data_IF_034855827173
#
_entry.id   IF_034855827173
#
_cell.length_a   1.000
_cell.length_b   1.000
_cell.length_c   1.000
_cell.angle_alpha   90.00
_cell.angle_beta   90.00
_cell.angle_gamma   90.00
#
_symmetry.space_group_name_H-M   'P 1'
#
loop_
_entity.id
_entity.type
_entity.pdbx_description
1 polymer ?
#
# COMPACT_ATOMS: atom_id res chain seq x y z
N UNK A 1 5.62 10.45 11.59
CA UNK A 1 5.58 8.99 11.92
C UNK A 1 4.05 9.20 13.22
N UNK A 2 3.63 7.56 12.62
CA UNK A 2 2.37 7.50 13.41
C UNK A 2 3.15 7.26 14.21
N UNK A 3 2.91 7.47 15.35
CA UNK A 3 2.98 7.24 17.39
C UNK A 3 2.10 6.30 17.51
N UNK A 4 2.07 5.13 16.78
CA UNK A 4 1.70 3.94 17.66
C UNK A 4 3.11 2.58 17.95
N UNK A 5 3.41 3.25 19.49
CA UNK A 5 4.21 2.21 20.30
C UNK A 5 4.00 0.88 20.07
N UNK A 6 2.81 0.23 20.00
CA UNK A 6 2.21 -0.93 20.01
C UNK A 6 2.09 -1.82 18.72
N UNK A 7 2.44 -0.89 17.27
CA UNK A 7 1.97 -1.41 16.71
C UNK A 7 0.52 -1.85 16.41
N UNK A 8 -0.28 -2.18 14.96
CA UNK A 8 -1.37 -3.26 15.29
C UNK A 8 -1.17 -4.64 15.21
N UNK A 9 -2.21 -4.44 16.65
CA UNK A 9 -2.19 -5.87 17.27
C UNK A 9 -2.39 -7.08 16.48
N UNK A 10 -1.42 -8.31 16.41
CA UNK A 10 -1.90 -9.32 15.69
C UNK A 10 -3.52 -9.78 15.67
N UNK A 11 -3.92 -9.76 14.90
CA UNK A 11 -5.61 -10.77 15.02
C UNK A 11 -6.55 -9.35 15.59
N UNK A 12 -6.27 -8.22 15.78
CA UNK A 12 -7.48 -7.41 15.84
C UNK A 12 -8.29 -7.39 14.49
N UNK A 13 -9.80 -7.62 14.65
CA UNK A 13 -10.83 -7.93 13.62
C UNK A 13 -10.60 -6.50 13.04
N UNK A 14 -9.56 -6.58 11.34
CA UNK A 14 -9.37 -5.18 10.97
C UNK A 14 -10.62 -5.34 10.16
N UNK A 15 -11.15 -3.97 9.66
CA UNK A 15 -11.69 -3.58 8.48
C UNK A 15 -11.19 -4.28 7.10
N UNK A 16 -9.88 -4.69 6.75
CA UNK A 16 -9.96 -5.46 5.58
C UNK A 16 -10.09 -6.68 5.78
N UNK A 17 -9.95 -7.52 7.04
CA UNK A 17 -9.98 -8.70 7.31
C UNK A 17 -11.97 -9.26 6.81
N UNK A 18 -12.59 -8.13 7.31
CA UNK A 18 -14.03 -7.99 7.64
C UNK A 18 -13.91 -7.82 6.43
N UNK A 19 -13.97 -6.94 5.24
CA UNK A 19 -14.19 -7.16 3.83
C UNK A 19 -13.56 -8.27 2.93
N UNK A 20 -12.36 -8.86 2.81
CA UNK A 20 -12.00 -10.04 3.03
C UNK A 20 -12.87 -11.09 2.94
N UNK A 21 -13.22 -11.28 4.05
CA UNK A 21 -14.97 -11.89 4.50
C UNK A 21 -15.84 -12.00 4.02
N UNK A 22 -16.43 -10.57 3.99
CA UNK A 22 -17.75 -10.23 2.70
C UNK A 22 -17.83 -9.85 1.37
N UNK A 23 -16.87 -9.63 0.47
CA UNK A 23 -16.89 -9.23 -0.41
C UNK A 23 -16.00 -10.42 -1.44
N UNK A 24 -16.69 -10.80 -2.03
CA UNK A 24 -16.75 -12.38 -3.55
C UNK A 24 -15.50 -11.10 -4.30
N UNK A 25 -14.14 -11.53 -4.77
CA UNK A 25 -13.93 -11.11 -5.58
C UNK A 25 -14.11 -10.75 -6.88
N UNK A 26 -14.72 -11.77 -7.77
CA UNK A 26 -15.76 -11.75 -8.83
C UNK A 26 -16.52 -10.85 -8.96
N UNK A 27 -17.51 -10.79 -8.24
CA UNK A 27 -18.78 -10.15 -8.03
C UNK A 27 -17.86 -8.55 -8.20
N UNK A 28 -16.84 -8.08 -7.25
CA UNK A 28 -16.44 -6.67 -7.32
C UNK A 28 -15.77 -6.48 -8.24
N UNK A 29 -15.27 -7.31 -9.14
CA UNK A 29 -14.80 -6.90 -10.62
C UNK A 29 -15.83 -6.81 -11.31
N UNK A 30 -16.60 -7.91 -11.39
CA UNK A 30 -18.51 -7.46 -12.22
C UNK A 30 -18.82 -6.35 -12.23
N UNK A 31 -18.93 -5.64 -11.04
CA UNK A 31 -19.45 -4.32 -10.31
C UNK A 31 -18.64 -3.17 -10.94
N UNK A 32 -17.08 -3.43 -10.74
CA UNK A 32 -16.49 -2.33 -11.23
C UNK A 32 -16.03 -2.25 -12.70
N UNK A 33 -16.44 -3.32 -14.16
CA UNK A 33 -16.51 -3.42 -15.09
C UNK A 33 -18.31 -2.68 -15.46
N UNK A 34 -19.14 -3.01 -14.88
CA UNK A 34 -20.46 -2.03 -15.29
C UNK A 34 -20.00 -0.78 -15.01
N UNK A 35 -19.76 -0.22 -13.97
CA UNK A 35 -19.48 0.89 -14.11
C UNK A 35 -18.57 1.50 -14.62
N UNK A 36 -17.47 0.92 -15.32
CA UNK A 36 -16.51 1.29 -16.09
C UNK A 36 -17.61 1.59 -17.97
N UNK A 37 -18.34 0.51 -17.40
CA UNK A 37 -19.41 0.60 -18.81
C UNK A 37 -20.45 1.72 -18.90
N UNK A 38 -20.75 2.28 -17.51
CA UNK A 38 -21.85 3.30 -17.25
C UNK A 38 -20.52 4.75 -17.92
N UNK A 39 -19.35 4.64 -18.00
CA UNK A 39 -18.69 5.98 -18.14
C UNK A 39 -18.14 6.37 -17.11
N UNK A 40 -17.86 5.59 -15.95
CA UNK A 40 -17.20 6.30 -14.42
C UNK A 40 -15.51 6.10 -15.57
N UNK A 41 -15.17 7.10 -15.12
CA UNK A 41 -13.73 6.98 -15.58
C UNK A 41 -12.44 6.92 -14.35
N UNK A 42 -12.57 6.70 -13.68
CA UNK A 42 -11.98 5.86 -12.09
C UNK A 42 -12.00 4.43 -12.32
N UNK A 43 -13.06 3.85 -12.51
CA UNK A 43 -13.07 2.39 -12.94
C UNK A 43 -12.52 1.97 -14.12
N UNK A 44 -12.71 2.83 -15.28
CA UNK A 44 -11.95 2.49 -16.41
C UNK A 44 -10.25 2.53 -16.09
N UNK A 45 -10.04 3.69 -15.40
CA UNK A 45 -8.61 4.21 -15.35
C UNK A 45 -8.10 3.06 -14.52
N UNK A 46 -8.88 2.11 -13.39
CA UNK A 46 -8.14 1.39 -12.48
C UNK A 46 -8.18 -0.09 -13.02
N UNK A 47 -9.08 -0.58 -14.02
CA UNK A 47 -8.91 -1.38 -14.89
C UNK A 47 -7.69 -1.50 -15.59
N UNK A 48 -7.50 -0.33 -16.46
CA UNK A 48 -6.55 -0.21 -17.43
C UNK A 48 -4.94 -0.20 -16.83
N UNK A 49 -4.83 0.06 -15.52
CA UNK A 49 -3.82 0.11 -14.69
C UNK A 49 -3.46 -1.20 -14.10
N UNK A 50 -4.65 -1.88 -14.07
CA UNK A 50 -4.35 -3.43 -13.46
C UNK A 50 -4.00 -4.61 -15.29
N UNK A 51 -4.93 -4.29 -15.85
CA UNK A 51 -4.39 -5.05 -17.19
C UNK A 51 -3.32 -5.04 -17.95
N UNK A 52 -3.22 -3.38 -18.40
CA UNK A 52 -2.07 -2.97 -19.06
C UNK A 52 -0.73 -2.66 -18.65
N UNK A 53 -0.66 -2.90 -16.87
CA UNK A 53 -0.15 -2.24 -16.11
C UNK A 53 -0.04 -0.48 -15.99
N UNK A 54 0.59 -0.06 -14.49
CA UNK A 54 0.79 1.19 -14.66
C UNK A 54 2.45 1.52 -15.46
N UNK A 55 2.42 3.13 -15.99
CA UNK A 55 3.39 3.59 -16.39
C UNK A 55 5.01 3.55 -15.43
N UNK A 56 5.89 2.67 -15.54
CA UNK A 56 6.78 2.45 -14.57
C UNK A 56 7.45 3.87 -14.61
N UNK A 57 7.21 4.71 -12.87
CA UNK A 57 8.63 5.73 -12.93
C UNK A 57 9.58 5.52 -12.33
N UNK A 58 10.73 5.86 -13.38
CA UNK A 58 11.80 5.68 -12.77
C UNK A 58 12.35 7.12 -12.29
N UNK A 59 12.66 6.58 -11.15
CA UNK A 59 13.65 7.91 -9.94
C UNK A 59 14.76 7.68 -9.32
N UNK A 60 15.79 8.30 -10.02
CA UNK A 60 17.14 8.11 -9.40
C UNK A 60 17.51 8.82 -8.13
N UNK A 61 17.39 8.19 -6.89
CA UNK A 61 17.89 9.11 -6.15
C UNK A 61 19.60 9.12 -5.42
N UNK A 62 19.61 10.39 -5.04
CA UNK A 62 21.32 10.89 -5.13
C UNK A 62 21.10 11.60 -3.53
N UNK A 63 21.69 11.15 -2.86
CA UNK A 63 22.25 12.02 -1.73
C UNK A 63 22.81 13.75 -2.16
N UNK A 64 23.19 14.59 -0.36
CA UNK A 64 23.34 15.61 -0.99
C UNK A 64 25.04 16.20 -2.27
N UNK A 65 24.35 17.25 -2.86
CA UNK A 65 25.14 17.34 -3.87
C UNK A 65 25.52 15.87 -5.02
N UNK A 66 24.58 14.98 -5.42
CA UNK A 66 24.87 13.82 -6.20
C UNK A 66 25.80 12.95 -5.43
N UNK A 67 26.09 12.93 -4.12
CA UNK A 67 26.34 11.68 -3.32
C UNK A 67 25.94 10.27 -2.91
N UNK A 68 26.20 9.69 -2.16
CA UNK A 68 25.18 8.63 -1.72
C UNK A 68 24.51 9.00 -0.55
N UNK A 69 23.69 8.69 -0.51
CA UNK A 69 22.62 8.40 0.09
C UNK A 69 22.70 7.92 1.26
N UNK A 70 23.22 9.02 2.80
CA UNK A 70 23.42 9.04 3.93
C UNK A 70 22.42 8.18 4.47
N UNK A 71 22.47 7.13 5.15
CA UNK A 71 21.85 6.50 6.65
C UNK A 71 22.18 6.56 7.56
N UNK A 72 21.45 7.21 8.56
CA UNK A 72 21.43 6.70 10.25
C UNK A 72 20.71 6.05 10.83
N UNK A 73 21.64 4.93 11.13
CA UNK A 73 20.99 3.97 11.87
C UNK A 73 20.97 4.09 13.58
N UNK A 74 19.86 4.31 14.34
CA UNK A 74 19.14 4.04 15.63
C UNK A 74 19.47 2.84 16.26
N UNK A 75 20.36 2.43 17.34
CA UNK A 75 19.98 1.57 18.30
C UNK A 75 19.32 1.56 19.49
N UNK A 76 18.10 0.99 20.07
CA UNK A 76 17.65 1.02 20.85
C UNK A 76 18.58 0.36 21.59
N UNK A 77 19.27 0.31 22.54
CA UNK A 77 19.70 -0.42 23.64
C UNK A 77 18.63 -0.66 25.13
N UNK A 78 17.80 -1.38 24.46
CA UNK A 78 16.93 -2.58 25.33
C UNK A 78 18.17 -3.51 26.15
N UNK A 79 18.23 -3.24 27.30
CA UNK A 79 18.66 -4.71 28.54
C UNK A 79 20.39 -4.61 28.74
N UNK A 80 20.42 -3.82 29.43
CA UNK A 80 21.66 -3.78 30.24
C UNK A 80 21.03 -4.30 31.50
N UNK A 81 20.90 -5.24 31.96
CA UNK A 81 20.89 -5.87 33.78
C UNK A 81 20.55 -7.32 33.59
N UNK A 82 21.32 -8.41 33.95
CA UNK A 82 21.46 -9.78 34.13
C UNK A 82 22.14 -10.03 34.85
#
# INVERSE_FOLDING_TARGET
QSGNPAGKKPHEITMTGVLKSKIDKGWAADQLIELAKGGDLAALKYIYDRVDGKPTESMELTGAGGGPVETVIYVDKALENV
#
